data_IF_736902669236
#
_entry.id   IF_736902669236
#
_cell.length_a   1.000
_cell.length_b   1.000
_cell.length_c   1.000
_cell.angle_alpha   90.00
_cell.angle_beta   90.00
_cell.angle_gamma   90.00
#
_symmetry.space_group_name_H-M   'P 1'
#
loop_
_entity.id
_entity.type
_entity.pdbx_description
1 polymer ?
#
# COMPACT_ATOMS: atom_id res chain seq x y z
N UNK A 1 17.80 3.29 18.85
CA UNK A 1 15.94 3.96 18.21
C UNK A 1 15.82 2.88 17.14
N UNK A 2 15.19 2.78 16.88
CA UNK A 2 14.52 2.35 15.63
C UNK A 2 14.13 3.15 15.03
N UNK A 3 14.30 3.78 13.77
CA UNK A 3 13.51 4.80 13.33
C UNK A 3 12.20 4.83 12.56
N UNK A 4 10.97 5.57 13.41
CA UNK A 4 9.49 5.98 12.60
C UNK A 4 9.54 5.73 11.61
N UNK A 5 8.94 4.69 10.64
CA UNK A 5 8.49 4.74 9.07
C UNK A 5 7.89 5.89 8.55
N UNK A 6 7.94 7.06 7.65
CA UNK A 6 7.48 8.08 7.36
C UNK A 6 7.65 8.03 5.62
N UNK A 7 6.74 9.16 5.41
CA UNK A 7 6.57 9.34 3.71
C UNK A 7 5.76 8.36 2.90
N UNK A 8 5.84 8.86 1.57
CA UNK A 8 4.71 8.24 0.37
C UNK A 8 5.46 6.15 0.28
N UNK A 9 4.27 5.81 0.35
CA UNK A 9 4.53 4.09 -0.24
C UNK A 9 3.66 3.82 -1.34
N UNK A 10 3.96 3.09 -2.48
CA UNK A 10 3.39 2.67 -3.25
C UNK A 10 2.50 1.50 -3.25
N UNK A 11 1.55 0.84 -2.86
CA UNK A 11 0.65 -0.51 -3.02
C UNK A 11 0.79 -1.12 -4.29
N UNK A 12 2.05 -1.85 -5.29
CA UNK A 12 2.01 -1.95 -6.00
C UNK A 12 1.39 -3.46 -6.75
N UNK A 13 0.81 -2.83 -7.88
CA UNK A 13 0.28 -4.41 -8.95
C UNK A 13 1.30 -5.13 -8.96
N UNK A 14 0.91 -6.88 -9.24
CA UNK A 14 1.41 -7.39 -9.33
C UNK A 14 0.97 -7.80 -11.38
N UNK A 15 2.69 -7.89 -12.23
CA UNK A 15 1.96 -7.91 -13.52
C UNK A 15 1.84 -9.66 -14.03
N UNK A 16 1.16 -9.44 -14.52
CA UNK A 16 1.18 -11.19 -14.93
C UNK A 16 0.96 -11.25 -16.77
N UNK A 17 1.44 -12.68 -16.92
CA UNK A 17 1.61 -13.05 -18.47
C UNK A 17 -0.23 -13.61 -18.65
N UNK A 18 -0.50 -13.47 -19.87
CA UNK A 18 -1.84 -14.07 -20.78
C UNK A 18 -2.49 -14.95 -20.16
N UNK A 19 -0.95 -16.05 -19.98
CA UNK A 19 -1.58 -17.46 -19.12
C UNK A 19 -1.74 -17.65 -17.53
N UNK A 20 -1.95 -16.42 -17.31
CA UNK A 20 -1.66 -15.84 -15.45
C UNK A 20 0.00 -16.62 -14.66
N UNK A 21 0.60 -16.31 -15.23
CA UNK A 21 2.43 -16.56 -15.14
C UNK A 21 2.41 -14.94 -14.39
N UNK A 22 3.61 -14.96 -13.77
CA UNK A 22 4.18 -14.06 -12.97
C UNK A 22 5.18 -13.18 -14.55
N UNK A 23 4.53 -11.79 -14.96
CA UNK A 23 5.58 -11.68 -15.92
C UNK A 23 6.62 -10.53 -15.18
N UNK A 24 7.89 -11.14 -15.20
CA UNK A 24 9.35 -10.85 -14.45
C UNK A 24 9.90 -9.92 -15.12
N UNK A 25 9.76 -10.01 -16.06
CA UNK A 25 10.03 -8.50 -17.36
C UNK A 25 9.48 -7.28 -16.79
N UNK A 26 8.44 -7.36 -16.98
CA UNK A 26 7.18 -5.97 -16.64
C UNK A 26 7.32 -6.01 -15.36
N UNK A 27 7.68 -7.18 -14.40
CA UNK A 27 7.66 -6.22 -13.03
C UNK A 27 9.28 -5.33 -12.74
N UNK A 28 10.22 -5.81 -13.30
CA UNK A 28 11.90 -5.54 -13.14
C UNK A 28 11.73 -3.96 -13.83
N UNK A 29 11.10 -4.16 -14.95
CA UNK A 29 10.51 -2.54 -15.62
C UNK A 29 9.64 -1.11 -14.83
N UNK A 30 8.74 -2.20 -13.99
CA UNK A 30 8.08 -0.94 -13.50
C UNK A 30 8.47 -0.88 -12.37
N UNK A 31 9.49 -1.90 -11.17
CA UNK A 31 10.37 -1.44 -10.31
C UNK A 31 11.49 -0.46 -10.80
N UNK A 32 11.93 -0.26 -11.74
CA UNK A 32 13.27 1.10 -11.84
C UNK A 32 12.82 2.07 -12.43
N UNK A 33 11.08 1.95 -12.48
CA UNK A 33 10.50 3.37 -12.64
C UNK A 33 10.54 3.76 -11.18
N UNK A 34 9.79 2.88 -10.00
CA UNK A 34 9.17 3.46 -8.88
C UNK A 34 10.75 3.94 -7.69
N UNK A 35 11.81 3.19 -8.64
CA UNK A 35 13.14 3.41 -7.59
C UNK A 35 13.81 5.12 -7.94
N UNK A 36 13.07 5.32 -9.33
CA UNK A 36 13.79 6.84 -9.77
C UNK A 36 12.61 8.10 -9.31
N UNK A 37 11.74 7.35 -8.33
CA UNK A 37 10.48 8.03 -8.27
C UNK A 37 10.72 8.84 -7.00
N UNK A 38 9.66 9.81 -6.73
CA UNK A 38 9.84 10.21 -5.21
C UNK A 38 8.80 9.31 -3.88
N UNK A 39 8.85 7.53 -4.75
CA UNK A 39 8.35 7.32 -3.33
C UNK A 39 9.68 6.49 -2.12
N UNK A 40 9.25 6.92 -0.56
CA UNK A 40 10.24 5.82 -0.15
C UNK A 40 9.96 4.62 0.23
N UNK A 41 9.06 3.77 -0.13
CA UNK A 41 9.18 2.45 -0.65
C UNK A 41 7.67 2.34 -1.49
N UNK A 42 7.63 0.83 -1.42
CA UNK A 42 6.89 -0.19 -2.13
C UNK A 42 6.19 -1.56 -1.20
N UNK A 43 4.80 -1.37 -1.49
CA UNK A 43 3.61 -2.73 -0.99
C UNK A 43 3.54 -3.85 -1.82
N UNK A 44 4.89 -4.79 -1.47
CA UNK A 44 4.57 -6.29 -2.78
C UNK A 44 3.62 -6.89 -1.98
N UNK A 45 3.03 -7.59 -3.07
CA UNK A 45 1.44 -8.33 -2.86
C UNK A 45 0.74 -7.70 -1.64
N UNK A 46 0.48 -6.22 -1.32
CA UNK A 46 -1.02 -5.64 -0.99
C UNK A 46 -2.06 -6.17 -1.41
N UNK A 47 -2.88 -5.24 -1.55
CA UNK A 47 -4.01 -5.78 -2.60
C UNK A 47 -4.62 -5.21 -3.75
N UNK A 48 -3.99 -4.08 -3.69
CA UNK A 48 -3.13 -4.05 -5.49
C UNK A 48 -2.40 -5.26 -6.45
N UNK A 49 -1.38 -5.63 -5.27
CA UNK A 49 -0.82 -6.64 -5.72
C UNK A 49 -1.46 -8.09 -6.15
N UNK A 50 -2.77 -8.00 -6.01
CA UNK A 50 -3.90 -9.43 -6.08
C UNK A 50 -3.08 -10.49 -5.04
N UNK A 51 -2.74 -9.93 -3.54
CA UNK A 51 -2.87 -10.97 -2.64
C UNK A 51 -3.30 -12.09 -2.64
N UNK A 52 -4.62 -12.41 -2.78
CA UNK A 52 -5.10 -13.59 -2.48
C UNK A 52 -4.82 -14.82 -3.37
N UNK A 53 -4.68 -13.87 -4.72
CA UNK A 53 -4.00 -14.71 -5.67
C UNK A 53 -2.91 -15.39 -6.47
N UNK A 54 -2.20 -14.91 -5.53
CA UNK A 54 -0.46 -15.47 -5.38
C UNK A 54 -0.01 -15.72 -4.63
N UNK A 55 1.05 -17.20 -4.79
CA UNK A 55 1.17 -18.32 -3.89
C UNK A 55 2.49 -17.63 -3.27
N UNK A 56 3.21 -18.29 -1.88
CA UNK A 56 3.99 -17.90 -1.21
C UNK A 56 4.89 -17.98 -1.85
N UNK A 57 5.37 -18.76 -2.65
CA UNK A 57 6.37 -18.77 -3.63
C UNK A 57 6.51 -17.35 -4.79
N UNK A 58 5.46 -17.27 -4.88
CA UNK A 58 5.63 -16.10 -6.08
C UNK A 58 5.86 -14.66 -5.07
N UNK A 59 4.98 -14.68 -3.97
CA UNK A 59 5.30 -13.21 -3.04
C UNK A 59 6.75 -13.10 -2.67
N UNK A 60 7.57 -14.61 -2.46
CA UNK A 60 9.16 -14.76 -2.18
C UNK A 60 10.05 -14.15 -3.64
N UNK A 61 9.38 -14.21 -4.87
CA UNK A 61 10.09 -14.25 -5.92
C UNK A 61 10.05 -12.95 -5.93
N UNK A 62 8.91 -12.29 -6.06
CA UNK A 62 8.50 -10.75 -6.63
C UNK A 62 9.31 -9.85 -5.59
N UNK A 63 9.54 -10.18 -4.16
CA UNK A 63 10.17 -9.72 -3.09
C UNK A 63 11.85 -10.02 -3.45
N UNK A 64 12.18 -11.29 -3.32
CA UNK A 64 14.08 -11.04 -4.01
C UNK A 64 14.28 -10.31 -5.55
N UNK A 65 13.11 -10.06 -6.55
CA UNK A 65 13.57 -9.38 -7.32
C UNK A 65 13.44 -7.92 -7.28
N UNK A 66 12.77 -7.66 -6.15
CA UNK A 66 12.44 -6.54 -5.37
C UNK A 66 13.51 -5.88 -5.04
N UNK A 67 14.05 -6.76 -4.24
CA UNK A 67 15.19 -6.41 -3.21
C UNK A 67 16.53 -6.25 -4.03
N UNK A 68 16.53 -6.79 -5.20
CA UNK A 68 17.50 -6.42 -6.07
C UNK A 68 17.68 -5.37 -6.94
N UNK A 69 16.70 -5.31 -7.59
CA UNK A 69 16.12 -4.14 -8.34
C UNK A 69 16.29 -2.30 -7.41
N UNK A 70 15.96 -2.33 -6.31
CA UNK A 70 15.95 -1.52 -5.28
C UNK A 70 16.69 -0.88 -5.13
N UNK A 71 17.90 -2.05 -4.94
CA UNK A 71 19.47 -1.51 -4.53
C UNK A 71 19.25 -0.58 -3.23
N UNK A 72 18.69 -0.30 -2.17
CA UNK A 72 18.60 -0.12 -1.16
C UNK A 72 17.48 1.63 -1.41
N UNK A 73 17.55 1.95 -2.41
CA UNK A 73 16.66 3.27 -2.52
C UNK A 73 15.12 2.91 -1.80
N UNK A 74 14.63 2.03 -1.97
CA UNK A 74 13.77 1.85 -1.94
C UNK A 74 12.54 0.88 -0.57
N UNK A 75 12.26 1.18 0.95
CA UNK A 75 11.91 0.34 1.59
C UNK A 75 10.67 -0.76 0.95
N UNK A 76 11.15 -1.87 1.32
CA UNK A 76 10.10 -2.87 1.03
C UNK A 76 9.43 -3.24 1.89
N UNK A 77 8.01 -3.51 2.06
CA UNK A 77 6.85 -3.77 2.63
C UNK A 77 6.11 -4.99 1.96
N UNK A 78 6.08 -6.16 2.47
CA UNK A 78 5.38 -7.27 1.68
C UNK A 78 4.25 -7.43 2.61
N UNK A 79 3.43 -7.93 1.46
CA UNK A 79 1.66 -8.95 1.96
C UNK A 79 1.78 -10.04 2.66
N UNK A 80 1.96 -10.44 3.81
CA UNK A 80 2.29 -11.93 4.26
C UNK A 80 1.03 -12.78 5.32
N UNK A 81 -0.22 -11.82 4.80
CA UNK A 81 -1.20 -12.41 5.33
C UNK A 81 -1.66 -13.58 4.58
N UNK A 82 -2.29 -14.81 5.43
CA UNK A 82 -2.66 -15.78 5.07
C UNK A 82 -3.73 -16.25 6.33
N UNK A 83 -5.12 -17.02 6.11
CA UNK A 83 -5.91 -16.98 6.77
C UNK A 83 -5.82 -17.61 8.09
N UNK A 84 -4.66 -18.38 8.18
CA UNK A 84 -3.82 -19.08 9.49
C UNK A 84 -2.19 -18.17 9.85
N UNK A 85 -2.42 -17.91 11.53
CA UNK A 85 -1.40 -17.70 12.04
C UNK A 85 -0.26 -18.43 11.82
N UNK A 86 -0.33 -20.14 11.41
CA UNK A 86 1.14 -20.61 11.17
C UNK A 86 1.66 -20.48 9.84
N UNK A 87 0.86 -20.09 8.71
CA UNK A 87 0.98 -19.70 7.56
C UNK A 87 1.50 -18.54 7.16
N UNK A 88 0.54 -17.23 7.84
CA UNK A 88 1.32 -16.04 8.36
C UNK A 88 2.69 -16.09 8.44
N UNK A 89 3.10 -16.69 9.92
CA UNK A 89 4.35 -16.79 10.25
C UNK A 89 4.99 -17.34 9.24
N UNK A 90 5.06 -18.05 8.51
CA UNK A 90 6.31 -19.05 7.64
C UNK A 90 5.72 -18.46 6.53
N UNK A 91 5.14 -17.56 5.80
CA UNK A 91 5.33 -16.64 4.93
C UNK A 91 5.84 -15.30 5.11
N UNK A 92 5.69 -14.62 6.93
CA UNK A 92 6.47 -13.66 7.61
C UNK A 92 8.39 -14.00 7.13
N UNK A 93 8.65 -15.19 7.54
CA UNK A 93 10.16 -15.67 7.45
C UNK A 93 10.17 -15.79 6.47
N UNK A 94 9.40 -16.67 5.37
CA UNK A 94 10.42 -16.01 3.65
C UNK A 94 10.65 -14.93 3.17
N UNK A 95 9.94 -14.00 3.55
CA UNK A 95 9.62 -12.82 2.74
C UNK A 95 10.76 -11.90 3.59
N UNK A 96 10.60 -12.29 4.70
CA UNK A 96 11.69 -11.49 5.02
C UNK A 96 13.62 -11.73 5.09
N UNK A 97 13.91 -13.60 4.52
CA UNK A 97 14.54 -14.17 4.17
C UNK A 97 14.95 -13.17 2.67
N UNK A 98 13.65 -13.34 1.75
CA UNK A 98 13.66 -12.56 0.27
C UNK A 98 14.23 -11.10 0.19
N UNK A 99 14.53 -10.63 1.38
CA UNK A 99 14.80 -9.04 1.57
C UNK A 99 13.78 -7.57 1.74
N UNK A 100 12.18 -8.73 2.23
CA UNK A 100 11.67 -7.61 2.63
C UNK A 100 12.00 -6.55 4.32
N UNK A 101 11.84 -5.76 4.23
CA UNK A 101 12.49 -4.75 5.56
C UNK A 101 11.02 -4.66 6.47
N UNK A 102 9.70 -5.07 5.77
CA UNK A 102 8.59 -4.91 6.89
C UNK A 102 7.57 -5.62 6.36
N UNK A 103 6.37 -6.10 6.95
CA UNK A 103 5.06 -6.99 6.57
C UNK A 103 4.08 -6.06 6.92
N UNK A 104 3.23 -6.69 5.91
CA UNK A 104 1.88 -5.45 6.06
C UNK A 104 0.78 -6.76 5.92
N UNK A 105 0.03 -7.21 7.19
CA UNK A 105 -0.98 -7.93 7.31
C UNK A 105 -2.04 -7.41 7.88
N UNK A 106 -3.23 -8.12 7.62
CA UNK A 106 -4.69 -8.20 7.57
C UNK A 106 -4.77 -8.83 8.93
N UNK A 107 -6.04 -8.26 9.20
CA UNK A 107 -6.63 -9.59 10.28
C UNK A 107 -7.23 -10.29 9.72
N UNK A 108 -7.38 -11.65 10.63
CA UNK A 108 -7.94 -12.61 10.04
C UNK A 108 -9.07 -12.60 9.60
N UNK A 109 -9.72 -12.49 8.47
CA UNK A 109 -11.59 -12.33 8.02
C UNK A 109 -12.35 -13.09 7.92
N UNK A 110 -11.86 -14.37 7.45
CA UNK A 110 -12.47 -15.26 6.76
C UNK A 110 -13.41 -15.62 8.49
N UNK A 111 -12.64 -16.57 9.61
CA UNK A 111 -13.67 -16.58 10.33
C UNK A 111 -13.05 -15.22 11.62
N UNK A 112 -14.52 -14.44 11.44
CA UNK A 112 -14.24 -13.05 12.30
C UNK A 112 -13.73 -13.46 13.60
N UNK A 113 -12.82 -13.21 14.20
CA UNK A 113 -12.80 -13.11 15.79
C UNK A 113 -13.21 -11.77 16.50
N UNK A 114 -13.33 -12.42 17.59
CA UNK A 114 -13.44 -10.75 18.13
C UNK A 114 -11.87 -9.77 18.39
N UNK A 115 -11.90 -8.81 19.26
CA UNK A 115 -10.58 -7.99 19.34
C UNK A 115 -9.72 -8.21 20.23
N UNK A 116 -9.85 -9.92 21.08
CA UNK A 116 -8.64 -10.34 21.76
C UNK A 116 -8.23 -11.05 20.71
N UNK A 117 -9.04 -11.97 20.24
CA UNK A 117 -8.41 -13.02 18.89
C UNK A 117 -7.33 -12.26 17.97
N UNK A 118 -8.00 -10.97 17.37
CA UNK A 118 -7.32 -10.00 16.23
C UNK A 118 -5.76 -9.88 17.31
N UNK A 119 -5.96 -8.82 18.29
CA UNK A 119 -4.48 -8.64 19.23
C UNK A 119 -3.85 -9.62 19.31
N UNK A 120 -4.24 -10.91 19.84
CA UNK A 120 -3.61 -12.36 19.75
C UNK A 120 -2.71 -12.83 18.76
N UNK A 121 -3.41 -12.80 17.68
CA UNK A 121 -2.63 -13.57 16.19
C UNK A 121 -2.09 -12.01 15.74
N UNK A 122 -1.97 -10.81 15.94
CA UNK A 122 -0.78 -9.76 15.43
C UNK A 122 0.26 -10.08 16.29
N UNK A 123 -0.01 -10.30 18.07
CA UNK A 123 1.15 -10.03 18.82
C UNK A 123 2.17 -11.97 18.68
N UNK A 124 1.14 -12.81 18.28
CA UNK A 124 1.72 -14.03 18.04
C UNK A 124 2.79 -13.90 16.64
N UNK A 125 2.27 -13.39 15.84
CA UNK A 125 3.07 -13.33 14.50
C UNK A 125 4.10 -11.94 14.25
N UNK A 126 3.61 -11.51 15.48
CA UNK A 126 5.35 -10.21 15.70
C UNK A 126 5.90 -11.07 16.31
N UNK A 127 5.59 -11.64 17.42
CA UNK A 127 6.57 -12.27 18.52
C UNK A 127 7.75 -13.36 17.43
N UNK A 128 7.45 -13.83 16.27
CA UNK A 128 8.03 -14.87 15.15
C UNK A 128 8.39 -14.37 14.16
N UNK A 129 7.79 -12.93 13.88
CA UNK A 129 8.62 -12.31 12.85
C UNK A 129 10.06 -11.58 12.74
N UNK A 130 10.95 -12.10 11.78
CA UNK A 130 11.99 -11.53 11.61
C UNK A 130 12.26 -10.04 11.08
N UNK A 131 11.19 -9.26 10.99
CA UNK A 131 11.36 -8.25 10.42
C UNK A 131 9.84 -7.33 11.20
N UNK A 132 10.40 -5.85 11.11
CA UNK A 132 8.97 -5.12 11.74
C UNK A 132 7.37 -5.74 10.82
N UNK A 133 6.47 -5.31 11.33
CA UNK A 133 4.77 -5.73 11.16
C UNK A 133 3.78 -4.71 11.25
N UNK A 134 3.24 -3.79 10.12
CA UNK A 134 2.70 -3.43 9.73
C UNK A 134 1.34 -3.66 9.89
N UNK A 135 0.26 -3.31 10.76
CA UNK A 135 -1.58 -4.05 10.70
C UNK A 135 -1.99 -3.35 9.53
N UNK A 136 -2.31 -3.43 8.84
CA UNK A 136 -3.24 -3.22 7.81
C UNK A 136 -5.28 -3.76 8.12
N UNK A 137 -5.36 -2.40 8.40
CA UNK A 137 -6.95 -2.16 8.50
C UNK A 137 -7.64 -1.65 7.53
N UNK A 138 -8.61 -2.88 6.48
CA UNK A 138 -9.40 -2.86 5.57
C UNK A 138 -10.44 -3.17 5.68
N UNK A 139 -11.62 -2.55 6.03
CA UNK A 139 -12.77 -2.84 7.02
C UNK A 139 -13.50 -3.62 5.36
N UNK A 140 -13.53 -2.28 4.42
CA UNK A 140 -14.43 -2.49 3.60
C UNK A 140 -13.84 -3.97 2.63
N UNK A 141 -12.86 -4.64 2.62
CA UNK A 141 -12.98 -5.71 2.39
C UNK A 141 -12.75 -6.68 3.09
N UNK A 142 -12.35 -6.89 4.29
CA UNK A 142 -12.79 -7.79 5.54
C UNK A 142 -13.59 -8.02 6.04
N UNK A 143 -14.53 -7.19 6.27
CA UNK A 143 -15.68 -6.63 7.06
C UNK A 143 -15.34 -7.20 8.34
N UNK A 144 -13.96 -6.49 8.70
CA UNK A 144 -13.62 -6.57 10.13
C UNK A 144 -12.55 -5.10 10.61
N UNK A 145 -13.02 -4.00 11.18
CA UNK A 145 -12.88 -3.13 11.65
C UNK A 145 -12.38 -3.33 12.85
N UNK A 146 -10.96 -2.59 12.51
CA UNK A 146 -10.27 -3.33 14.58
C UNK A 146 -10.53 -2.11 15.16
N UNK A 147 -10.85 -1.69 16.47
CA UNK A 147 -10.82 -0.90 17.28
C UNK A 147 -10.07 -0.16 17.63
N UNK A 148 -10.17 1.08 17.96
CA UNK A 148 -8.89 1.61 18.25
C UNK A 148 -7.66 1.19 19.63
N UNK A 149 -8.43 0.77 20.55
CA UNK A 149 -7.70 0.32 21.83
C UNK A 149 -7.14 -1.16 21.37
N UNK A 150 -7.28 -2.28 20.47
CA UNK A 150 -6.78 -3.24 20.16
C UNK A 150 -5.45 -2.84 19.26
N UNK A 151 -5.67 -1.74 18.24
CA UNK A 151 -4.39 -1.33 17.84
C UNK A 151 -3.52 -0.91 18.58
N UNK A 152 -4.02 -0.21 19.68
CA UNK A 152 -3.14 0.84 20.38
C UNK A 152 -2.52 -0.25 21.67
N UNK A 153 -3.32 -1.25 21.96
CA UNK A 153 -2.35 -2.29 22.35
C UNK A 153 -1.81 -2.68 21.62
N UNK A 154 -1.62 -3.49 20.53
CA UNK A 154 -0.54 -3.76 19.36
C UNK A 154 0.80 -3.08 19.55
N UNK A 155 0.17 -1.98 19.63
CA UNK A 155 1.34 -1.08 19.01
C UNK A 155 2.29 -1.39 19.98
N UNK A 156 2.03 -1.45 21.14
CA UNK A 156 2.94 -1.46 22.25
C UNK A 156 3.89 -2.81 22.36
N UNK A 157 3.98 -3.92 21.43
CA UNK A 157 4.65 -4.79 20.92
C UNK A 157 6.03 -4.26 20.22
N UNK A 158 7.21 -4.65 20.73
CA UNK A 158 8.21 -3.68 19.94
C UNK A 158 8.96 -4.21 18.26
N UNK A 159 8.28 -5.28 18.18
CA UNK A 159 7.69 -5.22 16.42
C UNK A 159 6.77 -4.87 15.86
N UNK A 160 5.72 -4.27 16.09
CA UNK A 160 4.55 -4.06 15.48
C UNK A 160 4.73 -2.06 15.21
N UNK A 161 5.29 -1.87 14.48
CA UNK A 161 5.66 -0.55 13.98
C UNK A 161 4.60 0.17 13.17
N UNK A 162 3.46 -0.27 12.89
CA UNK A 162 2.90 1.03 12.13
C UNK A 162 1.48 0.23 11.90
N UNK A 163 0.40 1.32 11.39
CA UNK A 163 -0.75 0.88 10.59
C UNK A 163 -0.79 1.74 9.18
N UNK A 164 -1.48 0.86 8.55
CA UNK A 164 -2.19 1.58 7.03
C UNK A 164 -3.79 1.49 7.84
N UNK A 165 -4.08 2.32 7.54
CA UNK A 165 -5.74 2.41 7.86
C UNK A 165 -6.45 3.27 6.42
N UNK A 166 -7.29 2.23 5.88
CA UNK A 166 -8.20 2.72 4.92
C UNK A 166 -9.44 2.70 5.30
N UNK A 167 -9.97 2.64 6.65
CA UNK A 167 -11.44 3.08 7.10
C UNK A 167 -12.29 3.72 6.74
N UNK A 168 -11.30 5.29 6.47
CA UNK A 168 -11.93 6.53 6.47
C UNK A 168 -12.47 7.20 7.63
N UNK A 169 -12.15 6.61 8.93
CA UNK A 169 -12.69 7.03 9.97
C UNK A 169 -11.07 8.14 10.41
N UNK A 170 -11.43 9.59 10.15
CA UNK A 170 -10.20 10.47 10.73
C UNK A 170 -10.35 10.76 12.27
N UNK A 171 -11.30 9.98 12.97
CA UNK A 171 -11.38 10.68 14.61
C UNK A 171 -10.44 8.92 15.01
N UNK A 172 -10.55 8.04 14.40
CA UNK A 172 -9.78 7.03 14.88
C UNK A 172 -8.70 7.18 14.71
N UNK A 173 -7.80 7.66 13.55
CA UNK A 173 -7.14 8.63 12.53
C UNK A 173 -6.35 9.20 13.82
N UNK A 174 -7.00 9.70 14.35
CA UNK A 174 -6.35 11.21 15.12
C UNK A 174 -6.24 10.33 16.25
N UNK A 175 -6.53 9.40 17.02
CA UNK A 175 -6.92 9.01 18.15
C UNK A 175 -5.53 8.00 18.23
N UNK A 176 -4.92 7.16 17.17
CA UNK A 176 -4.12 6.73 16.91
C UNK A 176 -2.79 7.53 17.08
N UNK A 177 -2.27 8.17 16.52
CA UNK A 177 -1.85 9.19 16.08
C UNK A 177 -1.39 9.89 17.45
N UNK A 178 -2.29 10.38 18.38
CA UNK A 178 -1.51 10.30 19.83
C UNK A 178 -1.66 10.09 20.48
N UNK A 179 -2.14 8.68 20.49
CA UNK A 179 -1.81 7.73 22.04
C UNK A 179 -1.18 6.34 21.33
N UNK A 180 -1.05 5.88 19.87
CA UNK A 180 0.11 5.20 20.17
C UNK A 180 1.58 5.53 20.66
N UNK A 181 3.14 4.73 20.67
CA UNK A 181 3.63 5.07 21.03
C UNK A 181 4.53 5.85 20.06
N UNK A 182 5.95 6.73 20.18
CA UNK A 182 6.42 7.68 19.27
C UNK A 182 7.08 7.48 18.04
N UNK A 183 7.23 5.93 17.95
CA UNK A 183 7.65 5.36 17.40
C UNK A 183 6.97 4.16 16.45
N UNK A 184 5.99 4.62 16.60
CA UNK A 184 4.69 3.70 15.59
C UNK A 184 4.42 4.72 14.51
N UNK A 185 4.05 3.94 13.41
CA UNK A 185 4.03 5.13 12.05
C UNK A 185 2.03 4.55 11.88
N UNK A 186 1.52 5.75 11.87
CA UNK A 186 0.07 5.93 11.56
C UNK A 186 0.18 6.09 9.59
N UNK A 187 -0.22 5.45 8.82
CA UNK A 187 -0.78 5.64 7.49
C UNK A 187 -1.78 5.76 6.96
N UNK A 188 -1.79 6.57 6.07
CA UNK A 188 -3.37 7.18 5.59
C UNK A 188 -3.25 5.97 4.24
N UNK A 189 -3.99 5.05 4.21
CA UNK A 189 -4.67 3.94 3.04
C UNK A 189 -5.32 4.21 1.88
N UNK A 190 -5.29 5.69 2.02
CA UNK A 190 -5.85 6.02 0.34
C UNK A 190 -5.61 7.19 -0.37
N UNK A 191 -5.38 8.25 -1.11
CA UNK A 191 -5.16 9.15 -1.64
C UNK A 191 -6.56 10.05 -1.39
N UNK A 192 -7.53 9.72 -1.70
CA UNK A 192 -8.78 10.07 -1.26
C UNK A 192 -8.90 11.43 -0.35
N UNK A 193 -8.10 11.12 0.69
CA UNK A 193 -8.18 11.78 1.88
C UNK A 193 -6.78 11.94 2.64
N UNK A 194 -5.75 11.85 1.60
CA UNK A 194 -4.45 11.74 2.25
C UNK A 194 -4.21 13.15 3.09
N UNK A 195 -4.43 14.55 2.90
CA UNK A 195 -3.81 15.48 3.41
C UNK A 195 -4.60 15.97 4.41
N UNK A 196 -6.22 15.02 4.73
CA UNK A 196 -6.80 14.89 5.89
C UNK A 196 -5.92 14.28 6.90
N UNK A 197 -5.51 12.90 6.64
CA UNK A 197 -5.18 11.84 7.37
C UNK A 197 -3.62 12.74 7.78
N UNK A 198 -2.80 13.03 7.42
CA UNK A 198 -1.87 14.24 8.04
C UNK A 198 -2.28 15.16 8.51
N UNK A 199 -3.24 15.73 8.64
CA UNK A 199 -3.60 17.11 9.24
C UNK A 199 -4.34 16.44 11.00
N UNK A 200 -4.54 15.07 10.75
CA UNK A 200 -4.91 14.32 11.79
C UNK A 200 -3.26 13.35 12.29
N UNK A 201 -2.57 14.00 11.97
CA UNK A 201 -1.36 13.13 12.37
C UNK A 201 -0.67 11.91 11.87
N UNK A 202 -1.23 11.79 10.93
CA UNK A 202 -0.14 10.69 10.06
C UNK A 202 0.83 10.75 9.28
N UNK A 203 1.59 9.97 9.77
CA UNK A 203 3.34 10.36 9.33
C UNK A 203 3.72 9.94 7.90
N UNK A 204 2.60 9.79 7.04
CA UNK A 204 2.50 8.99 5.59
C UNK A 204 1.37 8.09 5.21
N UNK A 205 1.71 7.84 3.89
CA UNK A 205 0.41 7.01 3.22
C UNK A 205 0.61 5.98 2.33
N UNK A 206 0.07 5.26 2.20
CA UNK A 206 0.10 4.16 0.95
C UNK A 206 -0.83 4.36 0.14
N UNK A 207 -0.52 4.43 -0.68
CA UNK A 207 -2.06 4.91 -1.49
C UNK A 207 -1.78 4.52 -3.32
N UNK A 208 -2.71 3.63 -3.83
CA UNK A 208 -3.07 3.51 -5.47
C UNK A 208 -2.46 4.05 -6.02
N UNK A 209 -2.68 5.72 -5.68
CA UNK A 209 -2.56 7.04 -6.24
C UNK A 209 -0.58 6.91 -6.35
N UNK A 210 -0.48 6.80 -5.76
CA UNK A 210 1.03 6.78 -5.31
C UNK A 210 2.16 6.01 -6.34
N UNK A 211 0.94 4.76 -7.07
CA UNK A 211 1.73 4.26 -7.97
C UNK A 211 2.13 5.29 -9.49
N UNK A 212 1.20 5.96 -9.69
CA UNK A 212 1.45 6.12 -10.86
C UNK A 212 1.97 8.30 -10.69
N UNK A 213 1.51 9.07 -9.61
CA UNK A 213 1.75 10.26 -9.10
C UNK A 213 2.37 10.53 -7.75
N UNK A 214 3.84 9.39 -7.90
CA UNK A 214 4.77 9.74 -6.62
C UNK A 214 5.28 10.98 -6.38
N UNK A 215 5.11 11.74 -7.01
CA UNK A 215 5.70 13.23 -6.86
C UNK A 215 4.45 14.01 -6.28
N UNK A 216 3.31 13.72 -7.15
CA UNK A 216 2.11 14.43 -6.35
C UNK A 216 1.86 14.52 -5.37
N UNK A 217 2.18 12.73 -4.73
CA UNK A 217 1.96 12.71 -2.93
C UNK A 217 2.64 13.34 -2.97
N UNK A 218 4.05 13.32 -2.35
CA UNK A 218 5.36 13.69 -2.11
C UNK A 218 5.38 15.42 -2.17
N UNK A 219 4.73 15.89 -2.79
CA UNK A 219 4.30 17.47 -3.04
C UNK A 219 3.39 17.39 -2.27
N UNK A 220 1.89 17.15 -1.53
CA UNK A 220 0.98 17.31 -0.83
C UNK A 220 2.09 17.30 0.25
N UNK A 221 2.65 15.94 0.85
CA UNK A 221 3.50 15.47 1.53
C UNK A 221 4.18 16.73 2.39
N UNK A 222 4.89 16.96 1.66
CA UNK A 222 6.32 18.09 1.84
C UNK A 222 5.73 19.76 1.77
N UNK A 223 4.51 19.77 1.37
CA UNK A 223 3.64 20.97 0.96
C UNK A 223 2.74 21.10 2.64
N UNK A 224 2.58 20.27 3.07
CA UNK A 224 1.87 19.95 4.65
C UNK A 224 2.83 20.49 5.27
N UNK A 225 3.84 19.49 5.32
CA UNK A 225 5.08 20.20 6.25
C UNK A 225 5.63 21.58 6.24
N UNK A 226 5.25 22.12 5.12
CA UNK A 226 6.24 23.37 5.33
C UNK A 226 4.88 24.35 5.47
N UNK A 227 3.95 23.85 5.64
CA UNK A 227 2.53 25.15 6.13
C UNK A 227 1.97 26.01 4.64
N UNK A 228 2.71 25.37 3.68
CA UNK A 228 1.88 25.31 2.17
C UNK A 228 0.46 25.15 2.18
N UNK A 229 -0.33 25.07 2.76
CA UNK A 229 -1.55 24.05 2.84
C UNK A 229 -2.20 24.21 1.97
N UNK A 230 -2.88 25.82 0.92
CA UNK A 230 -2.93 26.02 -0.24
C UNK A 230 -2.82 25.66 -1.46
N UNK A 231 -1.19 24.94 -1.46
CA UNK A 231 -0.84 23.90 -2.33
C UNK A 231 -1.08 22.72 -2.50
N UNK A 232 -0.99 22.30 -0.58
CA UNK A 232 -1.07 20.78 -0.84
C UNK A 232 -2.62 20.77 -0.66
N UNK A 233 -3.71 21.85 -0.44
CA UNK A 233 -5.17 21.63 -1.22
C UNK A 233 -5.83 21.77 -2.65
N UNK A 234 -4.77 22.56 -3.17
CA UNK A 234 -4.81 22.57 -4.71
C UNK A 234 -4.41 20.97 -4.95
N UNK A 235 -3.57 20.50 -4.92
CA UNK A 235 -2.90 19.13 -5.34
C UNK A 235 -4.13 17.92 -4.97
N UNK A 236 -3.98 18.34 -3.52
CA UNK A 236 -5.02 17.05 -3.14
C UNK A 236 -6.58 17.03 -3.72
N UNK A 237 -7.19 18.00 -4.22
CA UNK A 237 -7.80 18.37 -4.62
C UNK A 237 -7.91 17.65 -6.81
N UNK A 238 -6.97 17.77 -6.89
CA UNK A 238 -6.69 17.24 -8.67
C UNK A 238 -5.88 15.94 -8.65
N UNK A 239 -5.95 15.27 -7.26
CA UNK A 239 -5.66 13.92 -6.91
C UNK A 239 -6.93 13.09 -6.54
N UNK A 240 -7.81 13.70 -6.12
CA UNK A 240 -9.15 13.13 -5.82
C UNK A 240 -10.01 12.54 -6.60
N UNK A 241 -10.10 12.86 -7.77
CA UNK A 241 -10.80 12.07 -8.78
C UNK A 241 -10.22 10.70 -9.09
N UNK A 242 -8.48 11.04 -9.39
CA UNK A 242 -7.53 10.17 -10.10
C UNK A 242 -7.86 9.16 -8.69
N UNK A 243 -7.41 9.17 -7.95
CA UNK A 243 -7.38 8.42 -6.58
C UNK A 243 -8.42 7.49 -6.59
N UNK A 244 -9.82 7.99 -6.83
CA UNK A 244 -11.23 7.75 -6.56
C UNK A 244 -11.54 6.09 -7.72
N UNK A 245 -10.57 6.77 -9.03
CA UNK A 245 -11.03 5.51 -9.70
C UNK A 245 -9.76 4.75 -9.92
N UNK A 246 -8.59 5.13 -9.21
CA UNK A 246 -8.16 3.81 -9.63
C UNK A 246 -8.23 2.94 -8.81
N UNK A 247 -9.13 3.10 -7.39
CA UNK A 247 -9.64 2.47 -6.30
C UNK A 247 -11.09 2.09 -6.03
N UNK A 248 -11.75 2.99 -5.45
CA UNK A 248 -13.15 2.53 -5.33
C UNK A 248 -14.18 2.20 -7.03
N UNK A 249 -13.48 3.06 -7.58
CA UNK A 249 -14.72 3.24 -8.82
C UNK A 249 -13.91 1.60 -9.74
N UNK A 250 -13.29 1.52 -10.58
CA UNK A 250 -12.49 0.48 -11.27
C UNK A 250 -11.58 -0.38 -10.27
N UNK A 251 -11.17 -0.57 -9.17
CA UNK A 251 -10.53 -1.56 -8.74
C UNK A 251 -9.23 -1.70 -9.18
N UNK A 252 -8.53 -2.74 -9.19
CA UNK A 252 -7.16 -3.31 -9.49
C UNK A 252 -6.95 -3.35 -11.18
N UNK A 253 -8.13 -3.80 -11.95
CA UNK A 253 -8.30 -4.15 -12.96
C UNK A 253 -8.28 -2.78 -14.15
N UNK A 254 -8.39 -1.50 -13.42
CA UNK A 254 -8.92 -0.02 -13.93
C UNK A 254 -7.23 0.59 -13.78
N UNK A 255 -6.50 0.27 -12.19
CA UNK A 255 -5.44 0.69 -11.87
C UNK A 255 -4.33 0.23 -12.67
N UNK A 256 -4.45 -1.46 -13.44
CA UNK A 256 -3.89 -1.58 -14.37
C UNK A 256 -3.72 -0.72 -15.86
N UNK A 257 -4.69 -1.01 -16.02
CA UNK A 257 -5.28 -0.27 -17.18
C UNK A 257 -4.60 1.39 -17.56
N UNK A 258 -4.55 1.94 -16.17
CA UNK A 258 -4.19 3.47 -16.08
C UNK A 258 -2.42 3.27 -16.12
N UNK A 259 -1.80 2.58 -15.65
CA UNK A 259 -0.07 1.86 -15.73
C UNK A 259 0.31 1.92 -17.45
N UNK A 260 -0.94 0.88 -17.89
CA UNK A 260 -0.61 0.79 -19.18
C UNK A 260 -0.64 2.30 -20.19
N UNK A 261 -1.95 3.01 -19.86
CA UNK A 261 -2.03 4.06 -20.55
C UNK A 261 -0.91 5.08 -20.66
N UNK A 262 -0.15 4.69 -19.17
CA UNK A 262 0.91 6.26 -18.98
C UNK A 262 2.56 5.13 -19.41
N UNK A 263 2.21 4.05 -19.85
CA UNK A 263 3.96 3.50 -20.47
C UNK A 263 4.43 2.29 -19.69
N UNK A 264 3.69 1.84 -18.30
CA UNK A 264 3.93 1.26 -17.52
C UNK A 264 3.60 -0.19 -17.77
N UNK A 265 3.66 -0.87 -16.65
CA UNK A 265 3.71 -2.59 -17.10
C UNK A 265 2.29 -2.38 -16.07
N UNK A 266 1.21 -2.47 -16.31
CA UNK A 266 -0.08 -3.16 -15.48
C UNK A 266 0.11 -4.65 -15.99
N UNK A 267 -0.80 -5.03 -17.35
CA UNK A 267 -0.75 -6.00 -17.47
C UNK A 267 -2.20 -6.70 -17.62
N UNK A 268 -2.96 -7.84 -17.47
CA UNK A 268 -3.91 -8.58 -17.53
C UNK A 268 -3.72 -9.00 -15.54
N UNK A 269 -4.87 -8.72 -15.19
CA UNK A 269 -5.12 -9.49 -13.81
C UNK A 269 -5.69 -11.06 -13.79
N UNK A 270 -5.08 -11.46 -12.86
CA UNK A 270 -5.67 -12.84 -12.20
C UNK A 270 -6.85 -12.92 -12.07
N UNK A 271 -7.47 -14.24 -12.74
CA UNK A 271 -8.83 -14.60 -12.78
C UNK A 271 -9.00 -15.25 -11.10
N UNK A 272 -10.04 -14.90 -10.66
CA UNK A 272 -11.65 -14.52 -10.90
C UNK A 272 -11.57 -13.02 -11.45
N UNK A 273 -10.72 -12.09 -11.60
CA UNK A 273 -11.03 -10.54 -11.80
C UNK A 273 -10.58 -10.64 -13.53
N UNK A 274 -11.73 -9.60 -13.50
CA UNK A 274 -12.07 -9.27 -15.55
C UNK A 274 -11.38 -8.15 -15.74
N UNK A 275 -10.90 -7.81 -17.13
CA UNK A 275 -10.14 -6.52 -17.37
C UNK A 275 -11.17 -5.72 -17.65
N UNK A 276 -10.99 -4.17 -17.69
CA UNK A 276 -11.94 -3.26 -17.51
C UNK A 276 -12.27 -3.23 -19.05
N UNK A 277 -13.37 -2.99 -19.55
CA UNK A 277 -13.96 -2.90 -21.23
C UNK A 277 -13.55 -1.18 -21.54
N UNK A 278 -13.36 -1.47 -22.85
CA UNK A 278 -12.54 -0.15 -23.80
C UNK A 278 -13.24 1.36 -23.31
N UNK A 279 -14.43 1.37 -23.00
CA UNK A 279 -15.27 2.44 -22.44
C UNK A 279 -14.76 2.89 -21.34
N UNK A 280 -14.53 1.67 -20.44
CA UNK A 280 -13.52 2.34 -19.10
C UNK A 280 -12.63 2.41 -18.99
N UNK A 281 -11.49 1.71 -19.69
CA UNK A 281 -9.88 2.52 -20.20
C UNK A 281 -9.93 3.82 -20.40
N UNK A 282 -11.16 4.13 -21.45
CA UNK A 282 -10.99 5.47 -22.02
C UNK A 282 -11.75 6.67 -21.04
N UNK A 283 -12.22 5.89 -20.07
CA UNK A 283 -12.82 7.25 -18.90
C UNK A 283 -11.61 7.10 -18.11
N UNK A 284 -10.90 6.25 -17.69
CA UNK A 284 -9.96 6.32 -16.92
C UNK A 284 -8.70 7.12 -17.47
N UNK A 285 -8.61 7.24 -18.96
CA UNK A 285 -7.53 8.02 -19.63
C UNK A 285 -8.22 9.47 -19.39
N UNK A 286 -9.30 9.62 -19.72
CA UNK A 286 -9.89 11.15 -19.81
C UNK A 286 -9.83 11.77 -18.19
N UNK A 287 -10.08 10.54 -17.06
CA UNK A 287 -9.72 11.38 -15.69
C UNK A 287 -8.22 11.57 -15.30
N UNK A 288 -7.09 11.25 -15.97
CA UNK A 288 -6.15 11.32 -15.87
C UNK A 288 -5.67 12.33 -16.55
N UNK A 289 -5.70 12.62 -17.58
CA UNK A 289 -5.44 13.66 -18.39
C UNK A 289 -6.15 15.00 -18.04
N UNK A 290 -7.54 14.92 -17.65
CA UNK A 290 -8.05 16.08 -16.51
C UNK A 290 -7.55 16.63 -15.54
N UNK A 291 -6.80 15.47 -14.89
CA UNK A 291 -6.11 15.83 -13.81
C UNK A 291 -5.15 17.23 -13.33
N UNK A 292 -4.38 17.29 -14.90
CA UNK A 292 -3.16 17.66 -15.24
C UNK A 292 -2.09 17.28 -14.22
N UNK A 293 -1.74 16.60 -14.04
CA UNK A 293 -0.96 16.02 -12.60
C UNK A 293 0.29 15.82 -12.98
N UNK A 294 0.32 14.94 -14.77
CA UNK A 294 1.55 14.44 -15.40
C UNK A 294 2.19 15.23 -15.94
N UNK A 295 2.38 16.55 -15.34
CA UNK A 295 3.43 17.61 -15.39
C UNK A 295 3.99 17.61 -14.16
N UNK A 296 3.85 16.86 -13.00
CA UNK A 296 4.83 16.61 -11.64
C UNK A 296 5.76 15.98 -11.85
N UNK A 297 5.03 14.65 -12.97
CA UNK A 297 5.85 13.46 -12.79
C UNK A 297 6.78 13.12 -13.62
N UNK A 298 8.05 12.46 -13.13
CA UNK A 298 9.41 12.37 -13.62
C UNK A 298 9.55 10.85 -14.61
N UNK A 299 8.41 9.83 -14.15
CA UNK A 299 8.48 8.98 -15.21
C UNK A 299 8.61 8.58 -16.59
N UNK A 300 8.50 9.90 -17.52
CA UNK A 300 8.40 10.06 -18.66
C UNK A 300 10.02 9.21 -19.58
N UNK A 301 9.91 8.43 -19.88
CA UNK A 301 10.87 7.36 -20.64
C UNK A 301 10.95 7.93 -22.10
#
# INVERSE_FOLDING_TARGET
MQVKITGIFAPVPTPFASDGSLDIEAWRINLRIWKESALDGIVICGSNGEMPFVTQEERVALTEIAAEEAEGKLMLMAGAHFPSTRETISCAKSLASAGAGSLLLLPPHYFKGNQTAILNYFIEVADNSPVPIFIYNMPANTGVDMETETIISASRHPNIKGIKDTSGNMTKLGYLAAAAPEDFSVFGGTGNWFLAALSMGACGGTMAASILYPNTCREIYTSFHENNMKKAMELQAKLLPVSDALTRRFGVPGLKAALDSKGMKGGPCRSPLLPVSDKVKNEIIMILDNSGLDKYETWRG
#
